data_IF_966401652027
#
_entry.id   IF_966401652027
#
_cell.length_a   1.000
_cell.length_b   1.000
_cell.length_c   1.000
_cell.angle_alpha   90.00
_cell.angle_beta   90.00
_cell.angle_gamma   90.00
#
_symmetry.space_group_name_H-M   'P 1'
#
loop_
_entity.id
_entity.type
_entity.pdbx_description
1 polymer ?
#
# COMPACT_ATOMS: atom_id res chain seq x y z
N UNK A 1 29.14 18.69 -1.61
CA UNK A 1 28.18 18.11 -2.11
C UNK A 1 27.92 16.34 -2.30
N UNK A 2 27.28 15.81 -1.79
CA UNK A 2 27.52 14.17 -2.21
C UNK A 2 26.32 13.62 -3.12
N UNK A 3 26.72 13.13 -4.36
CA UNK A 3 25.44 12.32 -4.89
C UNK A 3 25.34 10.46 -4.58
N UNK A 4 24.11 10.50 -4.47
CA UNK A 4 23.88 9.00 -4.97
C UNK A 4 22.59 8.26 -5.60
N UNK A 5 22.58 7.32 -5.68
CA UNK A 5 21.83 7.00 -7.22
C UNK A 5 21.50 5.55 -6.59
N UNK A 6 20.16 5.11 -6.91
CA UNK A 6 19.97 3.52 -7.22
C UNK A 6 18.42 3.67 -8.46
N UNK A 7 18.42 2.15 -8.76
CA UNK A 7 17.21 2.13 -9.57
C UNK A 7 16.17 2.43 -8.96
N UNK A 8 15.33 2.79 -9.47
CA UNK A 8 13.76 3.77 -9.33
C UNK A 8 13.17 1.80 -9.28
N UNK A 9 12.47 2.21 -8.34
CA UNK A 9 11.41 1.10 -7.78
C UNK A 9 10.24 1.80 -6.77
N UNK A 10 9.18 2.11 -7.23
CA UNK A 10 7.97 2.43 -6.75
C UNK A 10 6.83 1.88 -6.14
N UNK A 11 6.22 1.51 -4.81
CA UNK A 11 5.46 0.93 -4.66
C UNK A 11 4.36 1.70 -3.59
N UNK A 12 3.08 1.38 -4.39
CA UNK A 12 1.83 2.49 -3.50
C UNK A 12 0.97 1.37 -3.12
N UNK A 13 0.32 1.81 -1.97
CA UNK A 13 -0.22 1.41 -1.01
C UNK A 13 -1.61 2.17 -1.05
N UNK A 14 -3.04 1.43 -1.44
CA UNK A 14 -4.20 2.24 -1.85
C UNK A 14 -5.24 1.40 -0.75
N UNK A 15 -5.66 2.01 -0.01
CA UNK A 15 -6.92 2.03 1.11
C UNK A 15 -7.55 3.13 0.94
N UNK A 16 -8.75 2.65 1.62
CA UNK A 16 -10.35 3.77 2.00
C UNK A 16 -9.75 3.52 3.64
N UNK A 17 -10.61 4.90 4.15
CA UNK A 17 -10.71 4.95 5.89
C UNK A 17 -9.69 6.55 5.94
N UNK A 18 -9.63 6.73 7.34
CA UNK A 18 -9.23 8.00 7.72
C UNK A 18 -8.15 8.28 7.84
N UNK A 19 -7.21 9.18 6.82
CA UNK A 19 -6.04 9.65 6.55
C UNK A 19 -5.52 10.08 8.04
N UNK A 20 -5.67 10.87 8.75
CA UNK A 20 -5.02 11.13 10.62
C UNK A 20 -5.30 10.00 10.94
N UNK A 21 -6.15 9.19 11.44
CA UNK A 21 -5.85 7.98 11.79
C UNK A 21 -4.54 6.79 11.05
N UNK A 22 -4.51 6.91 10.02
CA UNK A 22 -3.68 6.33 9.00
C UNK A 22 -2.20 7.22 9.48
N UNK A 23 -2.13 8.28 9.57
CA UNK A 23 -0.80 9.04 9.68
C UNK A 23 -0.66 8.33 11.46
N UNK A 24 -1.35 8.65 11.98
CA UNK A 24 -0.79 8.14 13.64
C UNK A 24 -0.26 6.86 13.83
N UNK A 25 -0.48 5.56 12.85
CA UNK A 25 -0.26 4.61 12.51
C UNK A 25 1.03 4.39 11.92
N UNK A 26 1.09 4.99 10.57
CA UNK A 26 2.68 5.28 9.91
C UNK A 26 3.45 5.55 10.61
N UNK A 27 3.30 6.67 11.42
CA UNK A 27 4.31 7.34 12.50
C UNK A 27 5.00 6.48 13.49
N UNK A 28 3.89 5.80 14.22
CA UNK A 28 4.17 4.77 15.19
C UNK A 28 5.28 4.15 14.46
N UNK A 29 4.91 3.03 13.29
CA UNK A 29 5.54 1.87 12.51
C UNK A 29 6.61 2.58 12.25
N UNK A 30 7.03 3.75 11.65
CA UNK A 30 8.17 4.79 11.28
C UNK A 30 9.37 4.74 12.23
N UNK A 31 8.76 5.14 13.82
CA UNK A 31 9.79 5.32 14.74
C UNK A 31 10.19 3.98 15.20
N UNK A 32 9.29 2.78 15.24
CA UNK A 32 9.91 1.69 15.30
C UNK A 32 10.82 0.64 14.20
N UNK A 33 10.19 0.94 13.14
CA UNK A 33 11.27 0.25 11.78
C UNK A 33 12.26 0.94 11.39
N UNK A 34 12.52 2.76 11.33
CA UNK A 34 13.13 3.56 10.59
C UNK A 34 12.51 3.24 9.27
N UNK A 35 11.23 3.31 8.81
CA UNK A 35 10.79 3.83 7.84
C UNK A 35 10.07 5.17 7.43
N UNK A 36 10.72 5.78 5.98
CA UNK A 36 10.02 7.00 5.28
C UNK A 36 9.29 6.49 4.28
N UNK A 37 8.32 7.36 4.19
CA UNK A 37 6.68 6.90 2.99
C UNK A 37 6.04 8.29 2.85
N UNK A 38 5.76 8.75 1.16
CA UNK A 38 4.85 9.46 1.61
C UNK A 38 3.47 8.93 1.78
N UNK A 39 2.38 9.95 2.26
CA UNK A 39 1.25 9.75 2.76
C UNK A 39 0.34 11.12 1.61
N UNK A 40 -0.59 10.85 0.82
CA UNK A 40 -1.42 11.18 0.38
C UNK A 40 -3.17 11.06 0.65
N UNK A 41 -3.49 12.26 0.36
CA UNK A 41 -5.34 11.64 0.16
C UNK A 41 -5.86 11.63 -0.77
N UNK A 42 -7.03 10.20 -0.94
CA UNK A 42 -6.96 9.71 -2.12
C UNK A 42 -8.84 9.84 -1.90
N UNK A 43 -9.52 10.00 -3.05
CA UNK A 43 -10.78 10.02 -2.93
C UNK A 43 -11.49 8.78 -4.02
N UNK A 44 -11.49 7.62 -3.36
CA UNK A 44 -12.64 6.36 -4.63
C UNK A 44 -13.97 6.85 -5.17
N UNK A 45 -13.85 7.05 -6.19
CA UNK A 45 -15.18 7.42 -6.55
C UNK A 45 -15.59 6.56 -7.72
N UNK A 46 -16.67 6.00 -7.68
CA UNK A 46 -17.73 4.80 -8.11
C UNK A 46 -18.82 4.52 -8.44
N UNK A 47 -19.49 3.43 -8.81
CA UNK A 47 -20.59 3.49 -9.21
C UNK A 47 -21.60 3.57 -8.15
N UNK A 48 -22.37 4.34 -7.57
CA UNK A 48 -23.41 4.54 -6.49
C UNK A 48 -22.47 5.23 -5.43
N UNK A 49 -21.38 5.65 -5.58
CA UNK A 49 -21.18 6.22 -3.95
C UNK A 49 -19.92 6.71 -4.05
N UNK A 50 -19.35 7.32 -2.96
CA UNK A 50 -17.59 7.28 -2.62
C UNK A 50 -16.88 7.27 -1.78
N UNK A 51 -15.80 7.01 -1.32
CA UNK A 51 -14.76 6.62 -0.20
C UNK A 51 -13.75 7.62 -0.01
N UNK A 52 -13.33 8.00 0.87
CA UNK A 52 -12.08 8.71 1.29
C UNK A 52 -11.42 7.98 1.65
N UNK A 53 -9.89 7.66 1.06
CA UNK A 53 -8.72 7.30 1.86
C UNK A 53 -7.70 7.74 1.38
N UNK A 54 -6.73 6.78 1.07
CA UNK A 54 -5.12 7.51 0.99
C UNK A 54 -4.05 6.21 0.26
N UNK A 55 -2.93 6.93 -0.25
CA UNK A 55 -2.21 6.36 -0.69
C UNK A 55 -0.91 6.74 0.19
N UNK A 56 0.04 5.01 0.12
CA UNK A 56 1.29 5.09 0.87
C UNK A 56 2.30 5.09 -0.08
N UNK A 57 3.43 5.84 -0.25
CA UNK A 57 4.33 5.91 -1.61
C UNK A 57 5.26 5.46 -0.91
N UNK A 58 6.12 4.60 -1.46
CA UNK A 58 7.67 3.86 -1.09
C UNK A 58 8.16 3.83 -2.03
N UNK A 59 9.63 4.76 -2.27
CA UNK A 59 10.41 4.85 -3.47
C UNK A 59 12.16 4.01 -2.50
N UNK A 60 12.64 3.63 -3.61
CA UNK A 60 14.12 2.86 -3.42
C UNK A 60 15.04 4.35 -3.36
N UNK A 61 15.06 4.66 -1.30
CA UNK A 61 16.44 6.28 -1.28
C UNK A 61 17.39 5.32 -1.52
N UNK A 62 18.02 6.07 -2.57
CA UNK A 62 19.38 5.76 -2.31
C UNK A 62 20.57 6.19 -1.11
N UNK A 63 19.85 6.56 -0.39
CA UNK A 63 20.69 6.84 1.18
C UNK A 63 20.85 5.34 1.67
N UNK A 64 19.38 4.57 1.43
CA UNK A 64 19.33 3.18 1.96
C UNK A 64 18.65 2.21 0.60
N UNK A 65 19.45 2.14 0.22
CA UNK A 65 19.27 1.28 -1.13
C UNK A 65 18.29 -0.38 -1.16
N UNK A 66 17.75 -0.70 -1.58
CA UNK A 66 16.84 -1.78 -0.61
C UNK A 66 16.69 -2.46 -2.75
N UNK A 67 16.57 -4.17 -2.23
CA UNK A 67 15.99 -4.39 -3.29
C UNK A 67 14.43 -4.58 -3.45
N UNK A 68 14.11 -4.91 -4.39
CA UNK A 68 12.62 -4.88 -4.52
C UNK A 68 11.96 -5.34 -4.10
N UNK A 69 12.34 -6.47 -3.66
CA UNK A 69 11.40 -7.58 -2.77
C UNK A 69 11.59 -7.09 -1.24
N UNK A 70 12.50 -6.44 -0.36
CA UNK A 70 12.14 -6.00 0.41
C UNK A 70 11.61 -4.43 0.79
N UNK A 71 11.50 -3.80 -0.55
CA UNK A 71 10.32 -2.88 -0.64
C UNK A 71 8.89 -3.09 -0.61
N UNK A 72 8.54 -4.27 -1.53
CA UNK A 72 6.70 -4.96 -1.53
C UNK A 72 6.87 -5.47 0.07
N UNK A 73 7.93 -6.30 0.41
CA UNK A 73 7.56 -6.66 2.16
C UNK A 73 7.37 -5.48 3.04
N UNK A 74 7.81 -4.80 2.83
CA UNK A 74 8.06 -3.53 4.27
C UNK A 74 6.33 -2.78 3.47
N UNK A 75 5.84 -2.58 2.55
CA UNK A 75 4.46 -2.23 2.08
C UNK A 75 3.87 -3.30 2.43
N UNK A 76 3.80 -4.56 2.30
CA UNK A 76 2.67 -5.34 2.83
C UNK A 76 2.95 -5.39 4.24
N UNK A 77 3.98 -5.55 5.41
CA UNK A 77 3.91 -5.17 6.15
C UNK A 77 3.24 -4.02 6.94
N UNK A 78 3.07 -2.82 6.56
CA UNK A 78 2.57 -2.02 6.50
C UNK A 78 1.21 -1.69 6.92
N UNK A 79 0.78 -1.90 5.24
CA UNK A 79 -0.25 -2.07 4.93
C UNK A 79 -1.24 -3.36 5.91
N UNK A 80 -0.77 -4.06 6.58
CA UNK A 80 -1.14 -5.56 7.06
C UNK A 80 -1.73 -4.37 9.21
N UNK A 81 -0.83 -3.82 9.23
CA UNK A 81 -1.16 -2.75 10.19
C UNK A 81 -2.18 -1.91 10.47
N UNK A 82 -1.74 -1.28 9.07
CA UNK A 82 -3.11 -0.04 8.66
C UNK A 82 -4.48 -0.78 8.26
N UNK A 83 -4.81 -1.48 7.52
CA UNK A 83 -6.07 -2.52 7.44
C UNK A 83 -6.50 -2.62 8.84
N UNK A 84 -5.64 -3.41 9.72
CA UNK A 84 -6.11 -4.24 11.06
C UNK A 84 -6.88 -2.51 11.93
N UNK A 85 -5.68 -1.47 11.82
CA UNK A 85 -6.08 -0.33 12.68
C UNK A 85 -7.05 0.27 12.18
N UNK A 86 -7.54 0.41 11.10
CA UNK A 86 -8.51 1.41 10.72
C UNK A 86 -9.77 0.89 10.30
N UNK A 87 -9.76 -0.64 10.84
CA UNK A 87 -10.77 -1.59 10.47
C UNK A 87 -11.69 -1.58 9.16
N UNK A 88 -10.10 -2.00 8.59
CA UNK A 88 -10.67 -1.58 6.82
C UNK A 88 -10.97 -3.60 6.23
N UNK A 89 -11.64 -3.57 5.13
CA UNK A 89 -11.12 -5.21 4.89
C UNK A 89 -10.38 -5.41 3.81
N UNK A 90 -10.01 -4.60 2.97
CA UNK A 90 -9.08 -4.48 1.98
C UNK A 90 -8.09 -3.20 1.57
N UNK A 91 -6.96 -3.63 0.76
CA UNK A 91 -6.21 -2.45 0.54
C UNK A 91 -6.04 -3.37 -0.81
N UNK A 92 -4.88 -2.99 -2.05
CA UNK A 92 -4.17 -2.85 -2.87
C UNK A 92 -3.04 -2.28 -2.70
N UNK A 93 -1.80 -3.05 -3.15
CA UNK A 93 -0.15 -2.87 -3.51
C UNK A 93 -0.29 -2.52 -4.76
N UNK A 94 0.55 -1.75 -5.25
CA UNK A 94 0.81 -1.55 -7.08
C UNK A 94 1.81 -1.01 -7.17
N UNK A 95 2.57 -2.07 -7.64
CA UNK A 95 4.43 -2.02 -7.89
C UNK A 95 4.26 -1.43 -9.30
N UNK A 96 5.72 -1.68 -9.86
CA UNK A 96 5.89 -1.05 -11.65
C UNK A 96 5.19 -2.14 -12.49
N UNK A 97 5.38 -3.93 -11.36
CA UNK A 97 5.17 -4.78 -12.68
C UNK A 97 3.42 -5.37 -12.33
N UNK A 98 3.07 -4.99 -10.84
CA UNK A 98 1.55 -5.66 -11.12
C UNK A 98 0.94 -5.04 -9.75
N UNK A 99 -0.24 -5.02 -9.81
CA UNK A 99 -1.22 -4.66 -8.55
C UNK A 99 -2.26 -6.02 -7.64
N UNK A 100 -1.38 -5.96 -6.44
CA UNK A 100 -2.17 -6.89 -5.70
C UNK A 100 -3.19 -6.76 -4.92
N UNK A 101 -4.19 -6.83 -5.30
CA UNK A 101 -5.48 -6.90 -4.32
C UNK A 101 -5.40 -7.58 -3.09
N UNK A 102 -5.97 -7.49 -1.64
CA UNK A 102 -6.10 -8.02 -0.49
C UNK A 102 -7.13 -8.21 0.27
N UNK A 103 -7.87 -9.38 0.52
CA UNK A 103 -9.11 -8.63 1.26
C UNK A 103 -9.33 -9.79 2.36
N UNK A 104 -10.23 -9.56 3.52
CA UNK A 104 -10.33 -10.20 4.18
C UNK A 104 -11.51 -10.82 4.41
N UNK A 105 -12.67 -10.63 3.37
CA UNK A 105 -14.43 -10.65 3.38
C UNK A 105 -14.23 -12.04 2.65
N UNK A 106 -14.95 -12.86 3.80
CA UNK A 106 -14.94 -14.72 3.37
C UNK A 106 -15.30 -14.87 2.11
N UNK A 107 -16.22 -14.08 1.32
CA UNK A 107 -16.97 -14.07 0.33
C UNK A 107 -15.94 -14.25 -1.42
N UNK A 108 -14.62 -12.85 -1.16
CA UNK A 108 -13.88 -12.80 -1.85
C UNK A 108 -12.79 -14.20 -1.77
N UNK A 109 -12.61 -15.16 -0.79
CA UNK A 109 -11.62 -16.39 -0.83
C UNK A 109 -12.22 -17.38 -1.29
N UNK A 110 -13.29 -17.11 -2.41
CA UNK A 110 -13.40 -18.39 -2.59
C UNK A 110 -13.56 -18.25 -4.28
N UNK A 111 -12.80 -17.30 -4.52
CA UNK A 111 -12.54 -17.03 -6.26
C UNK A 111 -11.32 -17.69 -6.85
N UNK A 112 -10.47 -18.17 -6.38
CA UNK A 112 -9.28 -18.37 -7.03
C UNK A 112 -9.30 -19.61 -7.29
N UNK A 113 -10.39 -20.41 -8.38
CA UNK A 113 -10.52 -21.54 -9.05
C UNK A 113 -11.34 -20.95 -10.60
N UNK A 114 -11.16 -20.42 -11.65
CA UNK A 114 -11.65 -20.40 -12.65
C UNK A 114 -11.91 -19.44 -13.60
N UNK A 115 -11.24 -18.37 -14.75
CA UNK A 115 -12.39 -18.29 -15.60
C UNK A 115 -11.01 -17.25 -16.56
N UNK A 116 -10.14 -18.10 -17.80
CA UNK A 116 -10.44 -16.78 -19.05
C UNK A 116 -11.63 -16.52 -19.38
N UNK A 117 -12.08 -15.34 -19.24
CA UNK A 117 -13.33 -14.76 -20.20
C UNK A 117 -12.70 -13.85 -21.27
N UNK A 118 -12.42 -13.99 -22.18
CA UNK A 118 -11.98 -13.52 -23.32
C UNK A 118 -13.54 -12.41 -23.33
N UNK A 119 -12.96 -10.73 -23.84
CA UNK A 119 -13.81 -10.31 -24.39
C UNK A 119 -13.06 -9.13 -25.59
#
# INVERSE_FOLDING_TARGET
MTEKTTPSFNVDIHMAGDINAAALIIQRYAAETGLCVTLMPQSFIYTGGREEGFRVGFINYPRFPKEPGDIVARATDLARNLIVGLGQHSYSIVTPLETTWYSRRPDDAISTSGGDREV
#
